data_IF_588299525544
#
_entry.id   IF_588299525544
#
_cell.length_a   1.000
_cell.length_b   1.000
_cell.length_c   1.000
_cell.angle_alpha   90.00
_cell.angle_beta   90.00
_cell.angle_gamma   90.00
#
_symmetry.space_group_name_H-M   'P 1'
#
loop_
_entity.id
_entity.type
_entity.pdbx_description
1 polymer ?
#
# COMPACT_ATOMS: atom_id res chain seq x y z
N UNK A 1 27.81 8.11 -19.08
CA UNK A 1 26.17 7.50 -18.92
C UNK A 1 26.20 6.82 -17.72
N UNK A 2 25.26 7.06 -16.56
CA UNK A 2 25.40 6.19 -14.74
C UNK A 2 24.58 5.06 -15.31
N UNK A 3 25.06 3.84 -15.25
CA UNK A 3 24.70 2.53 -15.49
C UNK A 3 22.75 2.85 -14.91
N UNK A 4 21.59 2.38 -15.33
CA UNK A 4 20.81 2.61 -14.48
C UNK A 4 20.29 1.79 -13.08
N UNK A 5 21.59 0.67 -13.42
CA UNK A 5 21.48 -0.37 -12.11
C UNK A 5 22.33 0.92 -11.05
N UNK A 6 23.09 1.46 -11.36
CA UNK A 6 23.79 2.73 -10.67
C UNK A 6 22.94 3.62 -10.25
N UNK A 7 22.04 4.16 -10.86
CA UNK A 7 21.22 4.99 -10.36
C UNK A 7 19.95 4.43 -9.02
N UNK A 8 19.64 3.20 -9.81
CA UNK A 8 18.57 2.58 -8.67
C UNK A 8 20.01 2.39 -7.73
N UNK A 9 20.42 1.77 -7.50
CA UNK A 9 21.09 1.98 -5.81
C UNK A 9 21.32 3.22 -5.35
N UNK A 10 21.96 4.21 -5.91
CA UNK A 10 22.07 5.88 -5.29
C UNK A 10 20.92 6.26 -4.69
N UNK A 11 19.59 6.04 -5.43
CA UNK A 11 18.74 6.58 -5.30
C UNK A 11 17.71 5.77 -4.09
N UNK A 12 18.15 4.21 -4.03
CA UNK A 12 17.72 3.50 -3.11
C UNK A 12 18.55 4.40 -1.55
N UNK A 13 19.81 4.36 -2.34
CA UNK A 13 20.79 4.53 -0.62
C UNK A 13 20.65 5.98 -0.23
N UNK A 14 20.21 6.73 -0.58
CA UNK A 14 19.52 8.29 -0.19
C UNK A 14 18.26 7.99 0.34
N UNK A 15 17.26 7.05 0.23
CA UNK A 15 16.22 7.29 0.30
C UNK A 15 16.57 6.22 1.86
N UNK A 16 17.16 5.17 2.08
CA UNK A 16 17.67 4.52 3.28
C UNK A 16 18.04 5.45 4.32
N UNK A 17 18.99 6.46 3.86
CA UNK A 17 19.44 7.15 5.12
C UNK A 17 18.18 8.03 5.60
N UNK A 18 17.41 8.55 5.03
CA UNK A 18 16.30 9.09 5.48
C UNK A 18 15.45 8.18 6.21
N UNK A 19 15.77 6.82 6.13
CA UNK A 19 14.92 5.84 6.79
C UNK A 19 15.81 5.33 8.04
N UNK A 20 16.67 5.63 8.69
CA UNK A 20 17.51 4.68 9.64
C UNK A 20 16.84 5.49 10.84
N UNK A 21 16.08 4.45 11.40
CA UNK A 21 15.35 4.72 12.68
C UNK A 21 16.81 5.60 13.40
N UNK A 22 16.49 6.54 14.23
CA UNK A 22 17.05 7.40 15.74
C UNK A 22 17.25 6.08 16.67
N UNK A 23 18.55 5.53 16.62
CA UNK A 23 18.12 4.36 17.53
C UNK A 23 17.63 4.64 19.00
N UNK A 24 16.30 4.44 18.94
CA UNK A 24 15.30 4.34 20.45
C UNK A 24 16.09 2.84 21.04
N UNK A 25 17.15 2.81 21.70
CA UNK A 25 17.80 1.78 22.38
C UNK A 25 16.78 0.88 22.50
N UNK A 26 16.87 -0.68 22.86
CA UNK A 26 16.36 -1.61 23.02
C UNK A 26 15.79 -1.38 24.42
N UNK A 27 14.37 -1.64 24.18
CA UNK A 27 14.39 -1.76 25.83
C UNK A 27 14.88 -3.02 26.51
N UNK A 28 15.34 -3.28 27.38
CA UNK A 28 15.53 -4.49 28.16
C UNK A 28 14.15 -5.13 28.14
N UNK A 29 14.03 -6.14 27.69
CA UNK A 29 13.20 -7.60 28.01
C UNK A 29 12.93 -7.60 29.40
N UNK A 30 12.07 -6.33 30.10
CA UNK A 30 11.62 -6.68 31.20
C UNK A 30 10.57 -8.09 31.42
N UNK A 31 10.70 -9.35 31.64
CA UNK A 31 10.39 -10.34 31.80
C UNK A 31 8.83 -9.87 31.85
N UNK A 32 7.93 -9.19 30.56
CA UNK A 32 6.92 -10.20 30.88
C UNK A 32 5.74 -10.41 31.85
N UNK A 33 5.17 -10.51 33.09
CA UNK A 33 4.57 -11.32 34.35
C UNK A 33 2.82 -11.85 33.43
N UNK A 34 2.54 -12.96 33.18
CA UNK A 34 1.64 -13.84 32.21
C UNK A 34 0.74 -13.53 32.36
N UNK A 35 -0.02 -12.82 31.17
CA UNK A 35 -1.15 -12.34 30.80
C UNK A 35 -2.60 -13.14 31.67
N UNK A 36 -3.00 -12.74 32.51
CA UNK A 36 -4.49 -13.72 32.77
C UNK A 36 -5.29 -13.26 31.71
N UNK A 37 -6.05 -13.72 30.81
CA UNK A 37 -7.18 -13.85 29.62
C UNK A 37 -8.42 -13.38 30.72
N UNK A 38 -8.79 -12.14 30.59
CA UNK A 38 -10.14 -12.18 31.34
C UNK A 38 -11.30 -12.20 29.98
N UNK A 39 -11.92 -13.01 30.66
CA UNK A 39 -12.93 -13.51 29.18
C UNK A 39 -14.56 -11.91 29.76
N UNK A 40 -15.08 -12.78 29.38
CA UNK A 40 -16.06 -11.46 28.47
C UNK A 40 -17.11 -10.78 28.89
N UNK A 41 -16.34 -8.83 28.89
CA UNK A 41 -17.64 -8.08 28.85
C UNK A 41 -18.60 -7.60 28.01
N UNK A 42 -19.86 -8.29 27.54
CA UNK A 42 -20.98 -8.27 27.35
C UNK A 42 -21.08 -6.82 27.33
N UNK A 43 -20.57 -5.64 26.81
CA UNK A 43 -21.24 -4.22 26.76
C UNK A 43 -22.03 -3.80 25.65
N UNK A 44 -23.63 -3.90 25.59
CA UNK A 44 -23.96 -3.44 24.48
C UNK A 44 -24.90 -1.94 25.01
N UNK A 45 -23.39 -0.95 24.06
CA UNK A 45 -23.59 0.33 24.58
C UNK A 45 -24.83 0.95 23.60
N UNK A 46 -25.78 0.81 23.57
CA UNK A 46 -26.73 1.93 23.01
C UNK A 46 -26.29 3.27 22.71
N UNK A 47 -26.12 3.97 21.93
CA UNK A 47 -25.86 5.36 21.37
C UNK A 47 -27.11 6.09 20.90
N UNK A 48 -27.79 6.79 21.48
CA UNK A 48 -28.75 7.63 20.86
C UNK A 48 -28.11 8.91 20.42
N UNK A 49 -28.08 8.65 18.80
CA UNK A 49 -27.86 9.59 18.04
C UNK A 49 -28.79 10.84 18.37
N UNK A 50 -29.00 11.75 18.58
CA UNK A 50 -29.47 13.09 18.85
C UNK A 50 -28.86 14.10 17.44
N UNK A 51 -30.09 15.19 16.87
CA UNK A 51 -29.84 15.83 15.81
C UNK A 51 -29.24 16.44 15.62
N UNK A 52 -28.14 16.90 14.56
CA UNK A 52 -27.75 18.32 14.07
C UNK A 52 -27.78 18.29 12.92
N UNK A 53 -29.28 19.38 12.45
CA UNK A 53 -29.25 19.88 11.53
C UNK A 53 -28.12 20.79 10.69
N UNK A 54 -27.83 20.88 9.57
CA UNK A 54 -27.03 22.16 9.01
C UNK A 54 -27.94 21.95 7.71
N UNK A 55 -29.07 23.54 7.85
CA UNK A 55 -29.39 24.29 6.55
C UNK A 55 -28.54 24.66 5.73
N UNK A 56 -28.98 24.21 4.53
CA UNK A 56 -28.25 24.64 3.27
C UNK A 56 -29.25 25.13 1.96
N UNK A 57 -29.54 26.38 2.27
CA UNK A 57 -30.39 26.77 0.44
C UNK A 57 -30.26 25.96 -0.66
N UNK A 58 -31.45 26.08 -1.33
CA UNK A 58 -32.59 27.16 -1.12
C UNK A 58 -32.97 26.83 -2.95
N UNK A 59 -34.02 26.90 -3.19
CA UNK A 59 -34.42 26.62 -4.89
C UNK A 59 -34.80 25.39 -5.58
N UNK A 60 -35.90 25.16 -4.91
CA UNK A 60 -36.40 24.69 -6.42
C UNK A 60 -38.21 24.66 -5.92
N UNK A 61 -38.56 25.87 -6.43
CA UNK A 61 -39.81 25.94 -6.43
C UNK A 61 -40.84 25.66 -7.53
N UNK A 62 -42.02 25.41 -7.46
CA UNK A 62 -43.06 25.03 -8.19
C UNK A 62 -43.04 24.02 -9.67
N UNK A 63 -43.60 22.70 -9.53
CA UNK A 63 -45.01 22.66 -9.61
C UNK A 63 -45.42 21.18 -9.46
N UNK A 64 -46.53 21.45 -8.38
CA UNK A 64 -47.46 20.51 -8.26
C UNK A 64 -48.52 19.86 -9.18
N UNK A 65 -48.49 19.22 -9.93
CA UNK A 65 -49.46 18.48 -11.20
C UNK A 65 -49.75 16.66 -11.37
N UNK A 66 -51.36 16.91 -10.39
CA UNK A 66 -51.56 15.88 -10.59
C UNK A 66 -51.48 14.39 -10.96
N UNK A 67 -51.86 13.52 -10.14
CA UNK A 67 -51.73 12.01 -10.70
C UNK A 67 -52.57 11.88 -11.86
N UNK A 68 -52.68 10.76 -12.41
CA UNK A 68 -53.24 9.65 -12.32
C UNK A 68 -52.78 8.03 -12.11
N UNK A 69 -53.48 7.28 -11.14
CA UNK A 69 -53.41 6.11 -11.19
C UNK A 69 -53.56 5.45 -12.80
N UNK A 70 -52.09 4.77 -12.97
CA UNK A 70 -52.10 4.01 -14.38
C UNK A 70 -50.80 3.32 -14.85
N UNK A 71 -50.67 2.44 -15.11
CA UNK A 71 -50.30 1.05 -15.51
C UNK A 71 -48.45 1.19 -14.93
N UNK A 72 -48.52 -0.44 -14.12
CA UNK A 72 -47.51 -1.25 -14.01
C UNK A 72 -46.93 -1.21 -15.65
N UNK A 73 -45.48 -0.10 -16.01
CA UNK A 73 -44.53 -0.54 -17.04
C UNK A 73 -42.96 -1.42 -16.04
N UNK A 74 -43.31 -1.99 -17.10
CA UNK A 74 -41.74 -3.27 -16.51
C UNK A 74 -40.52 -2.00 -16.77
N UNK A 75 -39.57 -1.77 -15.74
CA UNK A 75 -38.40 -1.57 -16.32
C UNK A 75 -37.58 -2.29 -16.95
N UNK A 76 -37.70 -1.51 -18.28
CA UNK A 76 -37.17 -2.09 -19.25
C UNK A 76 -35.97 -1.53 -19.03
N UNK A 77 -34.42 -2.25 -18.62
CA UNK A 77 -33.03 -2.08 -18.31
C UNK A 77 -32.56 -1.59 -19.62
N UNK A 78 -32.64 -0.60 -19.57
CA UNK A 78 -31.69 0.27 -20.52
C UNK A 78 -30.24 -0.48 -20.32
N UNK A 79 -30.10 -1.50 -20.46
CA UNK A 79 -28.36 -1.81 -20.85
C UNK A 79 -28.01 -0.63 -21.71
N UNK A 80 -27.52 0.08 -22.05
CA UNK A 80 -26.89 0.86 -23.06
C UNK A 80 -25.82 0.06 -23.03
N UNK A 81 -25.59 -0.32 -24.72
CA UNK A 81 -24.23 -1.13 -24.98
C UNK A 81 -23.21 -0.41 -25.50
N UNK A 82 -22.43 -0.39 -24.39
CA UNK A 82 -20.91 -0.36 -24.43
C UNK A 82 -20.30 -0.62 -25.87
N UNK A 83 -20.52 0.61 -26.57
CA UNK A 83 -19.46 0.15 -28.19
C UNK A 83 -17.65 -0.04 -27.59
N UNK A 84 -17.57 -1.54 -28.71
CA UNK A 84 -16.05 -2.19 -28.27
C UNK A 84 -14.95 -0.95 -28.07
N UNK A 85 -14.62 -0.10 -27.05
CA UNK A 85 -13.83 0.40 -27.27
C UNK A 85 -12.67 -0.22 -28.04
N UNK A 86 -11.41 0.72 -29.28
CA UNK A 86 -10.59 -0.13 -29.72
C UNK A 86 -10.00 -0.61 -28.81
N UNK A 87 -9.44 -1.68 -29.00
CA UNK A 87 -7.92 -2.30 -28.41
C UNK A 87 -7.28 -1.34 -28.30
N UNK A 88 -6.24 -1.62 -26.86
CA UNK A 88 -4.92 -0.91 -26.82
C UNK A 88 -3.94 -1.48 -27.82
N UNK A 89 -3.32 -0.56 -28.48
CA UNK A 89 -1.86 -0.98 -28.49
C UNK A 89 -0.76 -2.35 -28.44
N UNK A 90 -0.22 -3.06 -29.21
CA UNK A 90 -0.04 -4.02 -28.60
C UNK A 90 1.56 -3.70 -27.39
N UNK A 91 1.55 -4.17 -25.96
CA UNK A 91 2.42 -3.29 -25.36
C UNK A 91 3.88 -3.37 -26.21
N UNK A 92 4.91 -2.04 -25.86
CA UNK A 92 6.08 -2.46 -26.44
C UNK A 92 7.09 -3.12 -26.17
N UNK A 93 8.23 -3.62 -26.88
CA UNK A 93 8.53 -4.83 -26.82
C UNK A 93 9.52 -4.78 -25.38
N UNK A 94 8.86 -5.59 -24.66
CA UNK A 94 9.73 -5.88 -22.74
C UNK A 94 11.11 -6.24 -23.35
N UNK A 95 12.14 -5.10 -22.60
CA UNK A 95 13.01 -4.69 -22.79
C UNK A 95 13.86 -6.70 -21.39
N UNK A 96 15.20 -7.21 -22.45
CA UNK A 96 15.26 -8.52 -21.93
C UNK A 96 15.37 -8.33 -19.92
N UNK A 97 14.95 -9.56 -19.31
CA UNK A 97 15.50 -9.27 -18.02
C UNK A 97 17.13 -8.93 -17.75
N UNK A 98 17.12 -7.97 -16.15
CA UNK A 98 18.13 -8.11 -16.12
C UNK A 98 18.60 -8.99 -14.99
N UNK A 99 20.13 -9.19 -14.72
CA UNK A 99 20.17 -10.00 -13.92
C UNK A 99 20.22 -9.95 -12.22
N UNK A 100 19.50 -8.64 -12.02
CA UNK A 100 18.61 -8.42 -10.50
C UNK A 100 17.69 -8.02 -10.57
N UNK A 101 16.61 -8.02 -11.66
CA UNK A 101 15.57 -8.19 -11.59
C UNK A 101 14.63 -8.95 -10.36
N UNK A 102 14.96 -10.31 -9.92
CA UNK A 102 14.59 -10.66 -9.32
C UNK A 102 14.77 -10.54 -7.91
N UNK A 103 16.12 -9.89 -7.84
CA UNK A 103 16.23 -9.25 -6.47
C UNK A 103 15.51 -7.79 -5.70
N UNK A 104 15.14 -6.84 -7.33
CA UNK A 104 14.28 -5.86 -6.88
C UNK A 104 12.76 -6.04 -6.70
N UNK A 105 12.22 -7.12 -7.19
CA UNK A 105 10.58 -8.18 -7.57
C UNK A 105 10.87 -8.45 -5.62
N UNK A 106 11.69 -9.13 -5.03
CA UNK A 106 11.92 -9.29 -3.61
C UNK A 106 12.14 -8.33 -2.67
N UNK A 107 12.93 -6.97 -3.07
CA UNK A 107 13.07 -5.77 -2.30
C UNK A 107 11.30 -5.14 -2.60
N UNK A 108 10.96 -5.15 -3.74
CA UNK A 108 9.72 -4.06 -3.62
C UNK A 108 8.47 -5.17 -2.89
N UNK A 109 8.38 -5.85 -2.79
CA UNK A 109 7.53 -7.00 -2.05
C UNK A 109 7.88 -6.73 -0.55
N UNK A 110 9.13 -6.39 0.07
CA UNK A 110 9.88 -6.07 1.26
C UNK A 110 9.10 -4.59 1.86
N UNK A 111 9.33 -3.66 0.68
CA UNK A 111 8.92 -2.55 0.55
C UNK A 111 7.34 -2.37 1.58
N UNK A 112 6.42 -3.09 0.15
CA UNK A 112 5.08 -3.04 0.39
C UNK A 112 4.65 -3.74 2.22
N UNK A 113 5.36 -4.46 2.23
CA UNK A 113 5.29 -5.26 3.59
C UNK A 113 5.74 -4.55 4.99
N UNK A 114 6.42 -3.99 4.57
CA UNK A 114 7.35 -2.63 5.53
C UNK A 114 6.19 -1.62 5.46
N UNK A 115 5.55 -1.25 4.30
CA UNK A 115 4.69 -0.05 4.34
C UNK A 115 3.26 -0.33 5.45
N UNK A 116 3.06 -1.40 5.28
CA UNK A 116 2.12 -1.79 5.97
C UNK A 116 2.25 -1.99 7.24
N UNK A 117 2.70 -2.39 7.56
CA UNK A 117 3.68 -3.02 9.59
C UNK A 117 3.93 -1.41 9.89
N UNK A 118 4.42 -0.34 9.39
CA UNK A 118 4.61 0.80 9.77
C UNK A 118 3.43 1.26 10.11
N UNK A 119 2.00 1.75 9.19
CA UNK A 119 0.48 2.04 9.51
C UNK A 119 0.46 1.47 11.11
N UNK A 120 0.31 0.18 11.35
CA UNK A 120 0.03 -0.21 12.22
C UNK A 120 0.81 -0.51 13.94
N UNK A 121 2.42 -0.12 13.52
CA UNK A 121 3.39 -0.64 14.81
C UNK A 121 3.95 0.49 14.68
N UNK A 122 4.06 1.44 14.05
CA UNK A 122 4.75 2.83 13.96
C UNK A 122 3.78 4.37 13.40
N UNK A 123 2.51 4.29 14.11
CA UNK A 123 1.48 5.33 13.20
C UNK A 123 2.17 6.71 13.52
N UNK A 124 3.06 6.87 14.52
CA UNK A 124 3.48 8.23 14.63
C UNK A 124 4.94 8.60 13.81
N UNK A 125 5.29 7.70 12.94
CA UNK A 125 6.64 8.01 12.19
C UNK A 125 6.27 8.18 10.57
N UNK A 126 6.94 8.67 10.56
CA UNK A 126 6.68 8.81 8.60
C UNK A 126 7.01 8.02 7.87
N UNK A 127 6.25 6.94 7.02
CA UNK A 127 6.64 5.64 6.42
C UNK A 127 7.39 5.97 5.50
N UNK A 128 8.87 5.42 5.84
CA UNK A 128 10.05 6.02 4.47
C UNK A 128 9.92 5.17 3.06
N UNK A 129 9.32 3.94 3.49
CA UNK A 129 9.43 2.81 2.74
C UNK A 129 8.88 3.44 1.13
N UNK A 130 7.10 3.77 1.44
CA UNK A 130 6.52 4.47 0.17
C UNK A 130 7.69 5.39 -0.51
N UNK A 131 8.16 6.31 -0.14
CA UNK A 131 9.37 7.23 -0.72
C UNK A 131 10.35 6.22 -1.33
N UNK A 132 10.95 4.60 -0.46
CA UNK A 132 12.03 3.86 -1.34
C UNK A 132 11.32 3.56 -2.34
N UNK A 133 10.04 3.15 -2.40
CA UNK A 133 9.43 2.43 -3.39
C UNK A 133 9.30 3.29 -4.87
N UNK A 134 8.66 4.73 -4.59
CA UNK A 134 8.90 5.40 -5.76
C UNK A 134 9.89 5.79 -6.20
N UNK A 135 11.11 6.07 -5.57
CA UNK A 135 12.41 5.92 -6.00
C UNK A 135 12.81 4.83 -6.87
N UNK A 136 12.31 3.50 -6.15
CA UNK A 136 12.97 2.36 -6.78
C UNK A 136 12.04 2.57 -8.43
N UNK A 137 10.37 2.96 -8.79
CA UNK A 137 9.75 3.16 -10.03
C UNK A 137 10.24 4.07 -10.68
N UNK A 138 10.80 5.49 -10.20
CA UNK A 138 11.17 6.08 -10.78
C UNK A 138 12.60 6.27 -11.67
N UNK A 139 13.23 5.15 -11.20
CA UNK A 139 14.50 4.74 -11.85
C UNK A 139 13.95 3.75 -13.38
N UNK A 140 13.02 3.34 -13.39
CA UNK A 140 12.27 2.61 -14.16
C UNK A 140 11.91 3.76 -15.06
N UNK A 141 11.80 3.56 -16.41
CA UNK A 141 11.30 4.04 -17.43
C UNK A 141 9.57 3.94 -16.92
N UNK A 142 9.28 5.38 -17.57
CA UNK A 142 7.72 6.01 -16.94
C UNK A 142 6.85 4.72 -17.63
N UNK A 143 6.79 3.92 -18.36
CA UNK A 143 5.69 3.36 -19.09
C UNK A 143 6.77 1.94 -19.43
N UNK A 144 7.34 1.22 -18.38
CA UNK A 144 7.63 0.04 -18.60
C UNK A 144 7.11 -1.11 -17.93
N UNK A 145 7.03 -2.36 -18.56
CA UNK A 145 6.66 -3.22 -17.65
C UNK A 145 7.07 -3.79 -16.66
N UNK A 146 8.33 -3.45 -16.17
CA UNK A 146 9.12 -3.57 -14.96
C UNK A 146 8.83 -2.81 -13.86
N UNK A 147 8.26 -1.80 -14.14
CA UNK A 147 7.56 -0.49 -13.50
C UNK A 147 6.65 -1.20 -12.43
N UNK A 148 5.52 -2.09 -13.64
CA UNK A 148 4.04 -2.52 -13.15
C UNK A 148 4.80 -3.89 -12.24
N UNK A 149 5.61 -4.72 -12.88
CA UNK A 149 6.05 -5.59 -12.05
C UNK A 149 6.07 -5.78 -10.76
N UNK A 150 7.12 -4.72 -10.90
CA UNK A 150 7.63 -3.76 -9.57
C UNK A 150 6.29 -3.34 -8.39
N UNK A 151 5.58 -2.41 -8.90
CA UNK A 151 4.50 -2.25 -8.31
C UNK A 151 3.70 -3.15 -8.03
N UNK A 152 3.64 -4.51 -8.80
CA UNK A 152 2.44 -5.47 -8.20
C UNK A 152 3.38 -6.27 -7.20
N UNK A 153 4.54 -6.39 -7.17
CA UNK A 153 5.11 -7.46 -6.55
C UNK A 153 4.98 -6.25 -4.98
N UNK A 154 5.07 -5.06 -5.04
CA UNK A 154 4.75 -3.89 -3.17
C UNK A 154 3.59 -4.34 -2.73
N UNK A 155 2.68 -4.05 -3.69
CA UNK A 155 1.22 -4.31 -3.66
C UNK A 155 0.52 -5.62 -3.07
N UNK A 156 1.06 -7.17 -3.56
CA UNK A 156 1.35 -8.22 -2.77
C UNK A 156 1.88 -7.91 -1.57
N UNK A 157 3.27 -7.18 -1.12
CA UNK A 157 3.49 -7.70 0.07
C UNK A 157 2.59 -6.73 1.07
N UNK A 158 1.81 -5.80 0.27
CA UNK A 158 1.19 -4.78 1.30
C UNK A 158 0.16 -5.43 1.68
N UNK A 159 -0.59 -5.76 0.68
CA UNK A 159 -2.11 -6.96 1.05
C UNK A 159 -1.71 -7.91 1.84
N UNK A 160 -0.54 -8.56 1.94
CA UNK A 160 -0.58 -10.08 2.29
C UNK A 160 -0.52 -10.26 3.82
N UNK A 161 -0.04 -9.19 4.44
CA UNK A 161 0.38 -8.54 5.73
C UNK A 161 -1.14 -7.82 6.19
N UNK A 162 -1.59 -6.86 5.55
CA UNK A 162 -2.96 -6.69 5.71
C UNK A 162 -3.85 -7.60 6.09
N UNK A 163 -3.89 -8.97 5.11
CA UNK A 163 -4.91 -10.08 5.53
C UNK A 163 -4.94 -10.76 7.00
N UNK A 164 -3.10 -10.68 7.60
CA UNK A 164 -3.03 -11.41 8.14
C UNK A 164 -3.11 -10.60 9.52
N UNK A 165 -2.79 -9.26 9.84
CA UNK A 165 -2.57 -8.79 10.91
C UNK A 165 -3.30 -6.98 11.06
N UNK A 166 -4.31 -7.44 11.48
CA UNK A 166 -5.16 -6.16 11.61
C UNK A 166 -4.56 -5.19 12.72
N UNK A 167 -3.90 -5.89 13.54
CA UNK A 167 -3.19 -4.26 14.54
C UNK A 167 -1.61 -5.62 14.87
N UNK A 168 -0.97 -4.38 15.24
CA UNK A 168 0.31 -4.53 15.78
C UNK A 168 0.48 -6.04 17.02
N UNK A 169 0.86 -7.05 16.58
CA UNK A 169 1.64 -7.72 17.95
C UNK A 169 2.93 -7.76 17.41
N UNK A 170 3.46 -9.12 18.54
CA UNK A 170 4.99 -8.62 18.59
C UNK A 170 5.38 -9.61 17.53
N UNK A 171 4.77 -10.53 16.86
CA UNK A 171 5.06 -11.14 15.75
C UNK A 171 5.22 -10.57 14.53
N UNK A 172 4.40 -9.40 14.64
CA UNK A 172 4.21 -8.15 13.48
C UNK A 172 5.30 -7.32 13.44
N UNK A 173 5.74 -7.37 15.19
CA UNK A 173 6.86 -6.17 15.33
C UNK A 173 8.32 -7.00 14.98
N UNK A 174 8.74 -8.44 15.20
CA UNK A 174 9.75 -9.01 15.28
C UNK A 174 9.76 -9.01 12.98
N UNK A 175 8.41 -9.31 12.53
CA UNK A 175 9.00 -9.34 11.36
C UNK A 175 9.16 -7.97 10.41
N UNK A 176 9.32 -6.61 11.38
CA UNK A 176 9.74 -5.44 10.79
C UNK A 176 10.80 -5.21 10.80
N UNK A 177 11.74 -6.12 11.88
CA UNK A 177 13.50 -6.21 12.20
C UNK A 177 13.68 -6.94 10.80
N UNK A 178 13.31 -8.14 10.37
CA UNK A 178 13.66 -9.58 9.88
C UNK A 178 13.76 -8.67 8.26
N UNK A 179 12.49 -8.05 7.80
CA UNK A 179 12.05 -7.69 7.00
C UNK A 179 13.88 -6.47 6.39
N UNK A 180 13.46 -5.30 7.60
CA UNK A 180 14.45 -4.45 7.20
C UNK A 180 15.88 -4.85 6.61
N UNK A 181 16.18 -6.29 7.55
CA UNK A 181 17.52 -6.60 7.61
C UNK A 181 17.35 -7.39 6.51
N UNK A 182 16.45 -7.95 5.47
CA UNK A 182 16.29 -8.31 4.01
C UNK A 182 16.78 -7.49 3.23
N UNK A 183 15.96 -6.80 3.78
CA UNK A 183 15.80 -5.33 2.51
C UNK A 183 17.24 -4.68 1.93
N UNK A 184 18.01 -4.31 3.19
CA UNK A 184 19.21 -3.79 3.59
C UNK A 184 20.40 -5.00 2.79
N UNK A 185 20.51 -6.58 2.93
CA UNK A 185 21.09 -7.37 2.49
C UNK A 185 20.52 -7.66 1.13
N UNK A 186 19.48 -7.12 0.64
CA UNK A 186 19.39 -7.09 -1.08
C UNK A 186 20.06 -5.82 -1.89
N UNK A 187 19.77 -4.95 -0.92
CA UNK A 187 20.04 -3.10 -1.54
C UNK A 187 21.81 -3.37 -1.66
N UNK A 188 22.68 -4.09 -0.47
CA UNK A 188 23.90 -4.37 -1.12
C UNK A 188 24.72 -5.19 -1.49
N UNK A 189 23.66 -6.05 -1.80
CA UNK A 189 24.20 -6.98 -2.84
C UNK A 189 23.86 -6.85 -4.13
N UNK A 190 22.94 -6.09 -4.56
CA UNK A 190 22.55 -5.61 -5.87
C UNK A 190 23.81 -4.77 -6.11
N UNK A 191 24.26 -4.01 -5.27
CA UNK A 191 25.27 -2.27 -5.51
C UNK A 191 26.72 -3.31 -5.52
N UNK A 192 26.97 -4.46 -4.52
CA UNK A 192 28.39 -5.55 -4.98
C UNK A 192 28.52 -5.54 -6.24
N UNK A 193 27.13 -5.69 -6.86
CA UNK A 193 27.26 -7.15 -8.10
C UNK A 193 27.41 -6.09 -9.34
N UNK A 194 26.55 -4.73 -9.12
CA UNK A 194 26.11 -4.19 -10.32
C UNK A 194 26.26 -2.54 -10.23
N UNK A 195 27.03 -2.40 -9.08
CA UNK A 195 27.28 -1.00 -8.85
C UNK A 195 28.59 -0.15 -9.64
N UNK A 196 29.62 -0.89 -10.22
CA UNK A 196 30.65 -0.25 -11.09
C UNK A 196 30.45 1.20 -11.81
#
# INVERSE_FOLDING_TARGET
MRSRAKCVVDICERAAIASAPAHGRPRPIASLPPQRHRGPGTRLQSRPGAPRSAVVAGLCAVLLSAAPLGALLPAASAWAASAPAPAPPPPPPQAPPQPYDGQLLRLSEILGSLSYLSSICDSAQKDPFRAQMQALLDAEATASPRREEFAGAYNRGYRGLANIYARCTDNARALVGRFRDEGVAITRQVRKMYGG
#
